data_IF_411165521159
#
_entry.id   IF_411165521159
#
_cell.length_a   1.000
_cell.length_b   1.000
_cell.length_c   1.000
_cell.angle_alpha   90.00
_cell.angle_beta   90.00
_cell.angle_gamma   90.00
#
_symmetry.space_group_name_H-M   'P 1'
#
loop_
_entity.id
_entity.type
_entity.pdbx_description
1 polymer ?
#
# COMPACT_ATOMS: atom_id res chain seq x y z
N UNK A 1 -3.75 -5.57 -28.15
CA UNK A 1 -3.91 -6.94 -28.06
C UNK A 1 -2.38 -7.61 -29.09
N UNK A 2 -0.86 -7.26 -28.54
CA UNK A 2 0.22 -8.13 -29.33
C UNK A 2 0.74 -7.88 -28.30
N UNK A 3 0.51 -8.61 -27.37
CA UNK A 3 1.70 -8.95 -26.46
C UNK A 3 2.49 -10.23 -26.91
N UNK A 4 3.49 -10.31 -26.69
CA UNK A 4 4.63 -11.25 -26.70
C UNK A 4 5.17 -11.89 -25.43
N UNK A 5 5.53 -12.91 -24.83
CA UNK A 5 5.99 -13.56 -24.05
C UNK A 5 7.21 -12.92 -23.70
N UNK A 6 7.27 -12.02 -22.34
CA UNK A 6 8.69 -11.08 -21.80
C UNK A 6 8.34 -9.52 -22.09
N UNK A 7 7.03 -9.43 -22.77
CA UNK A 7 6.62 -8.22 -23.01
C UNK A 7 5.97 -7.52 -21.06
N UNK A 8 5.75 -8.68 -20.26
CA UNK A 8 5.08 -8.68 -19.01
C UNK A 8 5.92 -9.06 -18.20
N UNK A 9 6.74 -8.45 -17.68
CA UNK A 9 7.74 -8.82 -16.54
C UNK A 9 8.17 -7.49 -15.41
N UNK A 10 6.87 -8.52 -14.34
CA UNK A 10 7.24 -7.05 -13.56
C UNK A 10 6.53 -8.17 -11.83
N UNK A 11 7.18 -7.64 -10.78
CA UNK A 11 7.22 -8.20 -9.44
C UNK A 11 6.31 -7.14 -9.32
N UNK A 12 5.40 -7.81 -7.91
CA UNK A 12 4.46 -7.23 -6.98
C UNK A 12 4.77 -7.30 -5.51
N UNK A 13 5.49 -6.49 -5.12
CA UNK A 13 5.81 -6.21 -4.06
C UNK A 13 4.48 -5.57 -3.03
N UNK A 14 4.38 -6.33 -1.74
CA UNK A 14 2.86 -6.22 -1.31
C UNK A 14 3.48 -6.01 0.27
N UNK A 15 3.08 -4.94 0.65
CA UNK A 15 2.32 -5.34 2.16
C UNK A 15 1.59 -6.35 2.87
N UNK A 16 1.84 -6.63 4.28
CA UNK A 16 1.19 -7.86 4.26
C UNK A 16 0.76 -8.27 5.61
N UNK A 17 1.18 -6.91 6.14
CA UNK A 17 0.57 -7.45 8.38
C UNK A 17 -0.12 -6.02 8.41
N UNK A 18 -0.18 -4.88 7.85
CA UNK A 18 -1.18 -4.22 7.69
C UNK A 18 -1.62 -3.18 6.78
N UNK A 19 -2.01 -2.00 7.23
CA UNK A 19 -2.98 -1.58 5.89
C UNK A 19 -4.18 -1.27 5.62
N UNK A 20 -5.27 -1.39 4.53
CA UNK A 20 -6.46 -1.64 4.60
C UNK A 20 -6.78 -3.09 5.15
N UNK A 21 -6.28 -4.18 5.25
CA UNK A 21 -6.53 -5.29 5.67
C UNK A 21 -6.51 -5.16 7.65
N UNK A 22 -7.73 -4.66 7.97
CA UNK A 22 -7.73 -5.13 9.48
C UNK A 22 -9.17 -5.63 10.07
N UNK A 23 -8.99 -5.56 11.03
CA UNK A 23 -10.49 -6.32 11.78
C UNK A 23 -10.50 -5.53 12.85
N UNK A 24 -9.78 -4.09 13.28
CA UNK A 24 -10.12 -3.18 14.12
C UNK A 24 -11.45 -2.07 13.79
N UNK A 25 -12.99 -2.27 14.17
CA UNK A 25 -13.92 -1.47 13.67
C UNK A 25 -14.79 -2.49 14.70
N UNK A 26 -15.95 -2.04 14.06
CA UNK A 26 -17.32 -2.86 14.46
C UNK A 26 -18.61 -2.31 14.08
N UNK A 27 -19.41 -2.96 14.52
CA UNK A 27 -21.34 -2.26 14.14
C UNK A 27 -21.45 -1.71 15.26
N UNK A 28 -22.34 -0.32 15.07
CA UNK A 28 -22.78 0.41 16.49
C UNK A 28 -24.37 0.66 16.03
N UNK A 29 -24.83 0.35 16.89
CA UNK A 29 -26.57 0.43 17.11
C UNK A 29 -27.06 0.01 16.36
N UNK A 30 -26.55 -1.53 16.41
CA UNK A 30 -27.01 -2.54 15.30
C UNK A 30 -28.74 -2.83 15.34
N UNK A 31 -29.14 -3.24 14.17
CA UNK A 31 -30.48 -3.59 14.26
C UNK A 31 -31.53 -2.18 14.15
N UNK A 32 -30.94 -1.15 14.05
CA UNK A 32 -31.90 0.05 14.37
C UNK A 32 -31.47 1.27 12.95
N UNK A 33 -32.35 2.11 12.92
CA UNK A 33 -32.53 3.36 11.79
C UNK A 33 -30.70 4.25 12.25
N UNK A 34 -30.50 4.06 12.89
CA UNK A 34 -28.82 4.78 13.51
C UNK A 34 -27.93 3.71 13.12
N UNK A 35 -27.84 2.84 12.70
CA UNK A 35 -27.01 2.16 12.62
C UNK A 35 -25.80 2.39 11.55
N UNK A 36 -24.54 2.04 12.08
CA UNK A 36 -23.43 1.88 10.93
C UNK A 36 -22.28 1.50 11.34
N UNK A 37 -21.09 1.22 10.28
CA UNK A 37 -20.23 0.13 10.30
C UNK A 37 -18.69 1.32 10.45
N UNK A 38 -18.02 0.63 11.18
CA UNK A 38 -16.62 1.44 11.38
C UNK A 38 -15.70 0.76 10.94
N UNK A 39 -14.79 0.86 10.53
CA UNK A 39 -13.76 0.13 9.56
C UNK A 39 -12.29 0.76 10.04
N UNK A 40 -10.87 0.20 10.18
CA UNK A 40 -9.78 1.34 10.27
C UNK A 40 -9.20 0.55 10.25
N UNK A 41 -8.13 1.21 8.91
CA UNK A 41 -6.83 1.15 8.42
C UNK A 41 -5.76 1.53 9.09
N UNK A 42 -4.84 0.98 9.44
CA UNK A 42 -3.19 1.34 9.82
C UNK A 42 -2.08 1.10 9.53
N UNK A 43 -1.62 2.12 9.23
CA UNK A 43 -0.20 2.33 8.72
C UNK A 43 0.75 2.92 9.88
N UNK A 44 1.60 1.52 9.68
CA UNK A 44 2.97 2.18 10.99
C UNK A 44 4.36 2.84 10.24
N UNK A 45 5.13 3.48 10.76
CA UNK A 45 6.33 3.64 10.06
C UNK A 45 6.83 3.01 9.57
N UNK A 46 7.05 1.69 10.90
CA UNK A 46 7.85 0.66 10.54
C UNK A 46 7.63 -0.20 9.58
N UNK A 47 6.12 -0.50 9.71
CA UNK A 47 5.66 -1.34 8.32
C UNK A 47 5.78 -0.82 7.24
N UNK A 48 5.65 -0.01 6.90
CA UNK A 48 5.60 0.92 5.68
C UNK A 48 7.13 1.22 5.07
N UNK A 49 8.06 1.47 5.94
CA UNK A 49 8.92 1.44 5.49
C UNK A 49 9.83 0.04 5.51
N UNK A 50 9.51 -1.09 6.08
CA UNK A 50 9.94 -2.45 5.57
C UNK A 50 9.46 -2.99 4.46
N UNK A 51 8.69 -2.51 4.05
CA UNK A 51 8.43 -2.81 3.24
C UNK A 51 8.71 -2.04 1.57
N UNK A 52 9.06 -0.77 2.02
CA UNK A 52 9.59 0.15 0.77
C UNK A 52 10.71 -0.26 0.72
N UNK A 53 12.02 -0.32 1.85
CA UNK A 53 13.16 -1.08 1.89
C UNK A 53 13.20 -2.24 0.84
N UNK A 54 12.45 -3.43 1.11
CA UNK A 54 12.45 -4.56 0.70
C UNK A 54 12.17 -4.35 -1.28
N UNK A 55 11.39 -3.27 -1.47
CA UNK A 55 11.34 -2.92 -2.88
C UNK A 55 12.53 -2.80 -3.81
N UNK A 56 12.76 -1.71 -2.83
CA UNK A 56 13.95 -0.48 -3.54
C UNK A 56 15.27 -1.65 -3.27
N UNK A 57 15.96 -2.88 -2.74
CA UNK A 57 16.52 -3.86 -2.76
C UNK A 57 16.69 -4.51 -3.33
N UNK A 58 15.01 -4.76 -3.48
CA UNK A 58 15.04 -5.76 -5.15
C UNK A 58 15.30 -5.31 -6.32
N UNK A 59 14.47 -4.04 -6.53
CA UNK A 59 14.78 -3.15 -7.64
C UNK A 59 16.21 -2.91 -8.07
N UNK A 60 16.91 -2.47 -7.05
CA UNK A 60 18.58 -2.56 -7.24
C UNK A 60 19.04 -3.62 -7.74
N UNK A 61 18.72 -4.95 -7.59
CA UNK A 61 19.55 -6.05 -7.86
C UNK A 61 18.94 -6.69 -9.42
N UNK A 62 17.51 -5.94 -10.04
CA UNK A 62 17.10 -6.20 -11.43
C UNK A 62 17.50 -5.53 -12.32
N UNK A 63 17.49 -5.74 -13.64
CA UNK A 63 18.23 -4.95 -14.30
C UNK A 63 18.03 -3.72 -14.87
N UNK A 64 16.48 -3.32 -14.43
CA UNK A 64 15.81 -2.57 -15.00
C UNK A 64 15.99 -0.97 -13.43
N UNK A 65 16.36 -1.54 -12.40
CA UNK A 65 16.41 -0.54 -11.21
C UNK A 65 15.22 0.94 -11.23
N UNK A 66 14.03 -0.27 -11.30
CA UNK A 66 12.67 0.44 -11.14
C UNK A 66 11.85 0.17 -10.26
N UNK A 67 11.05 1.11 -9.31
CA UNK A 67 9.64 0.99 -8.72
C UNK A 67 8.87 1.42 -9.03
N UNK A 68 7.69 1.15 -9.21
CA UNK A 68 6.27 1.81 -9.21
C UNK A 68 5.67 1.78 -7.81
N UNK A 69 5.56 2.74 -7.19
CA UNK A 69 4.83 3.11 -6.27
C UNK A 69 2.82 3.08 -6.58
N UNK A 70 2.46 1.93 -5.98
CA UNK A 70 0.88 1.64 -6.13
C UNK A 70 0.59 3.46 -5.15
N UNK A 71 -0.21 3.98 -5.58
CA UNK A 71 -0.98 5.23 -4.22
C UNK A 71 -2.38 5.42 -4.22
N UNK A 72 -3.36 6.15 -3.87
CA UNK A 72 -4.38 6.48 -4.01
C UNK A 72 -4.85 8.04 -3.44
N UNK A 73 -3.89 8.72 -3.20
CA UNK A 73 -3.49 10.22 -2.56
C UNK A 73 -4.96 10.54 -2.76
N UNK A 74 -5.29 10.57 -3.98
CA UNK A 74 -6.41 11.47 -4.36
C UNK A 74 -7.72 11.68 -3.36
N UNK A 75 -8.13 9.93 -3.16
CA UNK A 75 -9.24 9.55 -2.16
C UNK A 75 -8.74 9.48 -0.67
N UNK A 76 -7.58 8.45 0.01
CA UNK A 76 -7.68 8.56 1.00
C UNK A 76 -6.50 10.07 1.30
N UNK A 77 -7.16 10.61 2.34
CA UNK A 77 -6.56 11.91 2.39
C UNK A 77 -5.76 11.67 3.34
N UNK A 78 -5.74 10.32 4.38
CA UNK A 78 -4.65 10.75 5.55
C UNK A 78 -3.21 9.58 5.10
N UNK A 79 -3.72 8.38 5.15
CA UNK A 79 -2.67 7.18 4.86
C UNK A 79 -2.19 7.56 3.14
N UNK A 80 -2.35 7.97 2.20
CA UNK A 80 -1.73 7.28 1.20
C UNK A 80 -0.70 8.49 1.03
N UNK A 81 -1.30 9.98 1.20
CA UNK A 81 -0.07 11.12 1.54
C UNK A 81 0.58 11.27 2.18
N UNK A 82 0.84 10.12 3.53
CA UNK A 82 1.87 9.50 4.20
C UNK A 82 2.22 8.35 3.79
N UNK A 83 1.67 7.35 2.88
CA UNK A 83 2.79 6.46 2.32
C UNK A 83 3.26 7.32 1.28
N UNK A 84 2.58 8.08 0.22
CA UNK A 84 4.17 8.97 -0.46
C UNK A 84 4.67 9.02 -0.10
N UNK A 85 4.79 10.56 1.24
CA UNK A 85 5.87 11.01 1.72
C UNK A 85 7.01 10.03 1.79
N UNK A 86 6.53 8.77 2.58
CA UNK A 86 7.27 7.52 3.31
C UNK A 86 8.04 7.20 1.53
N UNK A 87 7.37 6.94 0.85
CA UNK A 87 8.17 6.52 -0.72
C UNK A 87 9.35 7.49 -1.02
N UNK A 88 8.79 8.41 -1.07
CA UNK A 88 9.91 10.10 -1.76
C UNK A 88 11.13 9.57 -0.70
N UNK A 89 11.05 9.55 0.78
CA UNK A 89 11.84 9.51 1.82
C UNK A 89 12.98 8.15 1.84
N UNK A 90 12.41 7.52 1.53
CA UNK A 90 13.08 5.74 0.59
C UNK A 90 13.80 5.73 -0.20
N UNK A 91 13.46 6.73 -1.28
CA UNK A 91 13.66 6.65 -2.99
C UNK A 91 15.34 7.60 -2.90
N UNK A 92 15.25 8.87 -1.82
CA UNK A 92 16.75 9.95 -1.96
C UNK A 92 17.63 8.97 -1.14
#
# INVERSE_FOLDING_TARGET
AKRKPGDIDFVVVRENTEGEYSSLGGIMFENTDNEFVLQESVFTCRGVDRILKFAFEMASKRERKHVTSATKSNGMAISMPYWDKRTEAMAS
#
